data_IF_168299480315
#
_entry.id   IF_168299480315
#
_cell.length_a   1.000
_cell.length_b   1.000
_cell.length_c   1.000
_cell.angle_alpha   90.00
_cell.angle_beta   90.00
_cell.angle_gamma   90.00
#
_symmetry.space_group_name_H-M   'P 1'
#
loop_
_entity.id
_entity.type
_entity.pdbx_description
1 polymer ?
#
# COMPACT_ATOMS: atom_id res chain seq x y z
N UNK A 1 -8.49 8.67 -3.89
CA UNK A 1 -7.64 8.33 -2.94
C UNK A 1 -8.11 7.20 -2.07
N UNK A 2 -7.48 5.94 -1.92
CA UNK A 2 -7.40 5.37 -0.71
C UNK A 2 -7.64 5.82 0.65
N UNK A 3 -8.48 4.84 1.83
CA UNK A 3 -8.30 5.32 2.80
C UNK A 3 -7.13 4.64 3.27
N UNK A 4 -6.17 5.31 4.40
CA UNK A 4 -4.64 4.86 4.31
C UNK A 4 -5.05 3.85 5.30
N UNK A 5 -5.96 3.80 6.38
CA UNK A 5 -6.66 2.73 7.23
C UNK A 5 -6.49 1.39 6.51
N UNK A 6 -7.01 1.37 5.89
CA UNK A 6 -6.87 0.20 4.77
C UNK A 6 -5.94 -0.29 4.42
N UNK A 7 -5.12 0.32 3.89
CA UNK A 7 -3.49 -0.29 3.25
C UNK A 7 -2.97 -0.88 4.66
N UNK A 8 -2.77 0.79 5.85
CA UNK A 8 -2.58 -0.34 7.37
C UNK A 8 -3.06 -1.42 8.01
N UNK A 9 -4.53 -1.60 7.14
CA UNK A 9 -5.08 -3.39 7.93
C UNK A 9 -4.26 -4.10 7.22
N UNK A 10 -4.06 -3.82 5.62
CA UNK A 10 -3.55 -5.07 4.66
C UNK A 10 -2.04 -5.59 5.88
N UNK A 11 -1.46 -4.38 6.12
CA UNK A 11 -0.17 -4.71 6.77
C UNK A 11 0.11 -5.13 7.91
N UNK A 12 -1.39 -4.80 9.18
CA UNK A 12 -1.19 -5.17 10.03
C UNK A 12 -1.85 -6.65 10.13
N UNK A 13 -2.77 -6.97 8.81
CA UNK A 13 -3.29 -8.31 9.02
C UNK A 13 -1.84 -9.62 8.53
N UNK A 14 -1.08 -9.00 7.65
CA UNK A 14 -0.04 -9.60 6.72
C UNK A 14 0.70 -10.14 8.26
N UNK A 15 1.09 -9.10 9.01
CA UNK A 15 1.99 -9.14 9.87
C UNK A 15 1.33 -10.28 10.96
N UNK A 16 0.09 -9.98 11.58
CA UNK A 16 -0.79 -10.76 12.14
C UNK A 16 -0.74 -12.14 11.81
N UNK A 17 -0.76 -12.48 10.31
CA UNK A 17 -0.99 -14.05 9.85
C UNK A 17 0.85 -14.46 9.86
N UNK A 18 1.79 -14.07 9.93
CA UNK A 18 3.18 -14.35 10.08
C UNK A 18 3.34 -14.48 11.30
N UNK A 19 2.82 -13.78 12.15
CA UNK A 19 3.15 -14.58 13.75
C UNK A 19 2.18 -15.96 14.15
N UNK A 20 0.96 -15.89 13.53
CA UNK A 20 0.16 -16.80 13.36
C UNK A 20 1.02 -18.39 12.99
N UNK A 21 1.77 -18.24 11.55
CA UNK A 21 2.61 -19.55 11.20
C UNK A 21 3.50 -19.52 11.58
N UNK A 22 4.32 -18.67 12.56
CA UNK A 22 5.33 -18.60 13.00
C UNK A 22 4.88 -19.41 14.55
N UNK A 23 3.55 -19.82 14.64
CA UNK A 23 3.23 -20.30 16.24
C UNK A 23 3.45 -21.87 15.96
N UNK A 24 4.23 -22.70 17.04
CA UNK A 24 4.84 -23.97 17.06
C UNK A 24 3.10 -24.90 17.36
N UNK A 25 2.57 -24.70 17.77
CA UNK A 25 0.98 -25.24 17.75
C UNK A 25 -0.06 -24.81 16.92
N UNK A 26 0.47 -24.44 15.61
CA UNK A 26 -0.73 -23.99 14.68
C UNK A 26 -1.23 -25.51 14.31
N UNK A 27 -2.67 -25.69 14.30
CA UNK A 27 -3.10 -26.62 13.60
C UNK A 27 -3.17 -27.09 11.85
N UNK A 28 -3.39 -28.25 11.16
CA UNK A 28 -2.72 -28.40 10.43
C UNK A 28 -3.46 -27.51 8.72
N UNK A 29 -4.74 -27.37 9.61
CA UNK A 29 -6.15 -26.62 8.59
C UNK A 29 -5.90 -25.56 8.95
N UNK A 30 -5.28 -24.79 9.82
CA UNK A 30 -5.28 -23.20 9.97
C UNK A 30 -4.04 -22.89 9.88
N UNK A 31 -3.06 -23.58 9.46
CA UNK A 31 -1.97 -23.39 8.82
C UNK A 31 -1.81 -23.18 7.09
N UNK A 32 -2.68 -24.38 6.79
CA UNK A 32 -3.20 -24.56 5.34
C UNK A 32 -3.50 -23.47 5.23
N UNK A 33 -5.05 -22.91 5.40
CA UNK A 33 -5.98 -21.32 5.53
C UNK A 33 -4.99 -20.52 5.54
N UNK A 34 -4.62 -19.77 6.63
CA UNK A 34 -3.47 -19.03 6.94
C UNK A 34 -2.14 -18.95 5.55
N UNK A 35 -1.73 -19.65 5.60
CA UNK A 35 -0.45 -19.76 4.40
C UNK A 35 -1.17 -19.25 2.81
N UNK A 36 -2.09 -19.97 2.46
CA UNK A 36 -2.33 -19.41 1.47
C UNK A 36 -3.28 -17.56 1.73
N UNK A 37 -4.05 -17.37 2.65
CA UNK A 37 -4.19 -15.88 2.67
C UNK A 37 -3.06 -15.40 3.01
N UNK A 38 -1.59 -15.45 3.70
CA UNK A 38 -0.49 -14.87 3.64
C UNK A 38 0.35 -14.93 2.58
N UNK A 39 0.62 -15.78 1.44
CA UNK A 39 1.28 -15.81 0.32
C UNK A 39 0.40 -14.83 -0.42
N UNK A 40 -1.23 -14.96 -0.66
CA UNK A 40 -1.97 -13.90 -1.28
C UNK A 40 -1.61 -12.15 -0.85
N UNK A 41 -1.56 -12.05 0.43
CA UNK A 41 -1.08 -10.95 1.10
C UNK A 41 0.21 -10.28 0.48
N UNK A 42 1.06 -11.66 0.59
CA UNK A 42 2.42 -10.70 0.31
C UNK A 42 2.50 -10.58 -0.68
N UNK A 43 1.72 -10.55 -2.01
CA UNK A 43 1.66 -9.57 -3.27
C UNK A 43 1.85 -8.29 -2.97
N UNK A 44 0.58 -8.13 -2.34
CA UNK A 44 0.03 -6.69 -1.71
C UNK A 44 0.72 -6.04 -0.80
N UNK A 45 1.17 -7.04 -0.25
CA UNK A 45 1.98 -5.81 0.86
C UNK A 45 3.24 -4.96 0.79
N UNK A 46 4.07 -5.57 -0.68
CA UNK A 46 4.92 -4.51 -1.15
C UNK A 46 4.31 -3.20 -1.81
N UNK A 47 2.99 -3.57 -2.37
CA UNK A 47 2.25 -2.23 -2.75
C UNK A 47 2.20 -1.19 -1.81
N UNK A 48 1.35 -1.64 -0.63
CA UNK A 48 0.98 -1.16 0.51
C UNK A 48 1.81 -0.57 1.37
N UNK A 49 2.76 -1.23 1.53
CA UNK A 49 3.87 -0.55 2.20
C UNK A 49 5.00 0.60 1.37
N UNK A 50 5.17 0.02 0.19
CA UNK A 50 6.06 1.42 -0.96
C UNK A 50 4.70 2.89 -1.23
N UNK A 51 3.53 2.24 -0.89
CA UNK A 51 2.49 3.19 -1.19
C UNK A 51 2.79 4.06 0.01
N UNK A 52 2.17 3.40 1.63
CA UNK A 52 3.02 4.54 2.64
C UNK A 52 3.88 5.28 2.69
N UNK A 53 4.51 4.42 2.38
CA UNK A 53 6.64 4.81 2.04
C UNK A 53 5.97 6.51 0.97
N UNK A 54 5.71 5.99 -0.08
CA UNK A 54 5.11 7.78 -0.91
C UNK A 54 4.52 8.52 -0.49
N UNK A 55 4.01 7.75 0.72
CA UNK A 55 2.69 9.24 1.47
C UNK A 55 4.05 10.03 2.07
N UNK A 56 4.94 9.56 2.98
CA UNK A 56 5.80 10.06 3.49
C UNK A 56 6.75 10.96 3.15
N UNK A 57 7.29 10.52 2.08
CA UNK A 57 7.99 11.26 0.92
C UNK A 57 7.50 11.74 0.41
N UNK A 58 6.27 12.11 0.25
CA UNK A 58 5.35 13.27 -0.49
C UNK A 58 5.11 14.30 1.14
N UNK A 59 5.15 14.05 1.94
CA UNK A 59 5.12 15.04 3.07
C UNK A 59 6.41 15.46 3.42
N UNK A 60 7.35 14.49 3.27
CA UNK A 60 8.84 15.21 3.75
C UNK A 60 9.16 16.23 2.77
N UNK A 61 8.85 15.70 1.50
CA UNK A 61 9.12 16.46 0.28
C UNK A 61 8.84 17.88 0.07
N UNK A 62 7.11 17.89 0.90
CA UNK A 62 6.70 19.06 1.24
C UNK A 62 7.01 19.92 1.85
N UNK A 63 7.26 19.10 3.02
CA UNK A 63 7.85 20.29 4.31
C UNK A 63 9.17 20.99 3.78
N UNK A 64 9.79 20.74 3.17
CA UNK A 64 11.25 20.92 2.37
C UNK A 64 10.99 22.02 1.47
N UNK A 65 10.05 21.82 0.80
CA UNK A 65 9.32 23.05 0.14
C UNK A 65 8.20 24.39 0.71
N UNK A 66 7.81 23.61 1.87
CA UNK A 66 7.23 24.79 3.02
C UNK A 66 8.31 25.65 3.34
N UNK A 67 9.79 25.08 3.14
CA UNK A 67 10.97 26.12 4.22
C UNK A 67 11.57 26.93 3.40
N UNK A 68 11.79 27.86 3.59
CA UNK A 68 11.76 29.51 3.16
C UNK A 68 13.47 29.82 3.20
N UNK A 69 14.07 28.52 3.83
CA UNK A 69 15.37 28.52 4.18
C UNK A 69 15.92 27.67 2.86
N UNK A 70 15.52 27.20 2.42
CA UNK A 70 15.35 26.33 1.19
C UNK A 70 16.08 27.11 -0.16
N UNK A 71 17.64 26.58 -0.34
CA UNK A 71 17.84 27.80 -1.71
C UNK A 71 17.02 27.06 -2.97
N UNK A 72 16.75 28.30 -3.99
CA UNK A 72 15.91 27.76 -5.22
C UNK A 72 16.40 26.81 -5.57
N UNK A 73 17.77 26.12 -6.21
CA UNK A 73 17.55 25.26 -6.90
C UNK A 73 17.73 23.76 -6.20
N UNK A 74 17.30 23.91 -5.11
CA UNK A 74 17.10 22.53 -4.22
C UNK A 74 15.28 22.90 -4.27
N UNK A 75 14.72 23.76 -4.40
CA UNK A 75 13.38 23.96 -4.20
C UNK A 75 13.05 23.32 -5.42
N UNK A 76 13.72 23.69 -7.01
CA UNK A 76 13.40 23.03 -8.18
C UNK A 76 13.73 21.76 -8.06
N UNK A 77 14.35 21.07 -7.82
CA UNK A 77 14.28 19.96 -7.26
C UNK A 77 13.46 19.23 -6.77
N UNK A 78 13.02 19.54 -5.63
CA UNK A 78 12.32 18.89 -4.55
C UNK A 78 10.62 19.14 -5.44
N UNK A 79 10.38 20.28 -6.39
CA UNK A 79 9.73 19.92 -6.92
C UNK A 79 8.93 19.28 -8.24
N UNK A 80 10.05 18.92 -8.60
CA UNK A 80 10.37 17.60 -9.71
C UNK A 80 10.07 16.51 -8.83
N UNK A 81 10.79 15.84 -7.89
CA UNK A 81 10.72 14.79 -6.95
C UNK A 81 9.58 14.75 -6.48
N UNK A 82 8.64 16.14 -5.59
CA UNK A 82 6.91 15.74 -5.51
C UNK A 82 6.22 15.27 -6.70
N UNK A 83 6.67 15.53 -7.92
CA UNK A 83 5.68 15.37 -8.88
C UNK A 83 6.23 14.09 -9.31
N UNK A 84 7.02 13.15 -9.50
CA UNK A 84 7.73 12.02 -9.44
C UNK A 84 6.77 11.09 -8.66
N UNK A 85 6.92 11.37 -7.07
CA UNK A 85 6.08 10.84 -6.02
C UNK A 85 4.20 10.69 -6.04
N UNK A 86 4.21 11.75 -6.74
CA UNK A 86 2.52 11.76 -6.84
C UNK A 86 2.18 10.87 -7.89
N UNK A 87 3.18 10.87 -8.89
CA UNK A 87 3.17 9.58 -10.13
C UNK A 87 3.26 8.16 -9.32
N UNK A 88 3.86 8.21 -8.62
CA UNK A 88 4.27 7.01 -7.90
C UNK A 88 3.24 6.45 -6.88
N UNK A 89 2.55 7.65 -6.47
CA UNK A 89 1.95 7.37 -5.23
C UNK A 89 0.30 6.69 -6.13
N UNK A 90 -0.09 7.65 -7.38
CA UNK A 90 -1.16 7.01 -8.28
C UNK A 90 -1.21 5.77 -8.76
N UNK A 91 0.02 5.49 -9.13
CA UNK A 91 0.51 3.98 -9.54
C UNK A 91 -0.27 2.90 -8.73
N UNK A 92 0.52 2.94 -7.28
CA UNK A 92 0.07 2.39 -6.11
C UNK A 92 -1.23 2.57 -5.64
N UNK A 93 -1.84 3.62 -5.80
CA UNK A 93 -3.38 3.62 -5.87
C UNK A 93 -4.26 2.55 -6.72
N UNK A 94 -3.80 2.36 -8.01
CA UNK A 94 -4.24 1.81 -9.02
C UNK A 94 -4.12 0.19 -8.61
N UNK A 95 -3.06 -0.33 -7.96
CA UNK A 95 -2.22 -1.64 -8.17
C UNK A 95 -3.35 -1.91 -6.63
N UNK A 96 -3.47 -1.16 -5.54
CA UNK A 96 -4.43 -1.72 -4.13
C UNK A 96 -5.54 -0.96 -4.59
N UNK A 97 -5.99 -0.50 -4.73
CA UNK A 97 -7.89 -0.40 -5.89
C UNK A 97 -8.02 -2.02 -6.05
N UNK A 98 -7.09 -2.14 -7.12
CA UNK A 98 -7.72 -3.67 -7.44
C UNK A 98 -7.74 -4.61 -6.75
N UNK A 99 -6.80 -4.80 -5.87
CA UNK A 99 -7.09 -5.59 -4.55
C UNK A 99 -8.30 -5.11 -3.46
N UNK A 100 -8.31 -4.02 -3.09
CA UNK A 100 -9.07 -3.36 -1.70
C UNK A 100 -10.84 -3.18 -2.64
N UNK A 101 -11.04 -3.36 -3.85
CA UNK A 101 -12.44 -3.51 -4.06
C UNK A 101 -13.32 -4.41 -3.91
N UNK A 102 -14.00 -4.97 -2.81
CA UNK A 102 -14.73 -5.77 -2.53
C UNK A 102 -15.22 -6.47 -3.87
N UNK A 103 -14.90 -8.27 -3.72
CA UNK A 103 -15.61 -8.95 -5.00
C UNK A 103 -16.75 -8.54 -5.13
N UNK A 104 -17.76 -8.13 -4.37
CA UNK A 104 -19.13 -7.29 -4.94
C UNK A 104 -19.10 -6.58 -6.26
N UNK A 105 -18.28 -5.66 -6.57
CA UNK A 105 -18.19 -4.54 -7.53
C UNK A 105 -17.41 -4.91 -8.43
N UNK A 106 -16.98 -5.89 -8.52
CA UNK A 106 -16.61 -5.99 -9.51
C UNK A 106 -16.81 -7.26 -10.36
N UNK A 107 -17.90 -7.78 -9.81
CA UNK A 107 -18.98 -8.80 -10.48
C UNK A 107 -20.30 -7.71 -11.30
N UNK A 108 -20.12 -6.46 -11.15
CA UNK A 108 -21.03 -5.60 -11.81
C UNK A 108 -20.27 -5.65 -13.60
N UNK A 109 -19.25 -6.42 -13.98
CA UNK A 109 -19.06 -6.21 -15.19
C UNK A 109 -18.79 -7.75 -16.17
N UNK A 110 -19.18 -8.59 -15.37
CA UNK A 110 -20.02 -9.95 -15.97
C UNK A 110 -21.22 -9.79 -15.88
N UNK A 111 -22.18 -8.40 -16.51
CA UNK A 111 -23.01 -8.60 -17.60
C UNK A 111 -22.80 -8.21 -18.90
N UNK A 112 -22.21 -9.31 -19.92
CA UNK A 112 -22.44 -9.34 -20.90
C UNK A 112 -23.00 -10.80 -21.72
N UNK A 113 -24.27 -9.88 -21.90
CA UNK A 113 -25.10 -11.03 -22.50
C UNK A 113 -26.22 -12.28 -22.82
#
# INVERSE_FOLDING_TARGET
MIPIDKVENIVSRFNELESILAKPDLKKDEFVSNSKEYSNLNEIISYAKDYLKVLEDLKSTKNILEDKSTDKEFYEMAEKELKDLKQREEDCVKRLKVFLLPKDEADEKNAII
#
